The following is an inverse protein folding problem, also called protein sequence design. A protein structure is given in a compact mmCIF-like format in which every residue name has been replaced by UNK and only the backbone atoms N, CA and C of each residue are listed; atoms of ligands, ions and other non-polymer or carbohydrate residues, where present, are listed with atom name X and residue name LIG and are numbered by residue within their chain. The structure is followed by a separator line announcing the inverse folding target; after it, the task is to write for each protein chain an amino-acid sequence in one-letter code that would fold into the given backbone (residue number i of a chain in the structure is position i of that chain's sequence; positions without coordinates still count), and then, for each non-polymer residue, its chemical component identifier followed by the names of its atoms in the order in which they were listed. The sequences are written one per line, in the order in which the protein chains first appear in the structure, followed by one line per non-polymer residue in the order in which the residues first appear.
data_IF_874502029575
#
_entry.id   IF_874502029575
#
_cell.length_a   1.000
_cell.length_b   1.000
_cell.length_c   1.000
_cell.angle_alpha   90.00
_cell.angle_beta   90.00
_cell.angle_gamma   90.00
#
_symmetry.space_group_name_H-M   'P 1'
#
loop_
_entity.id
_entity.type
_entity.pdbx_description
1 polymer ?
#
# COMPACT_ATOMS: atom_id res chain seq x y z
N UNK A 1 -11.27 -6.00 -11.62
CA UNK A 1 -10.24 -5.45 -11.66
C UNK A 1 -10.08 -5.61 -9.96
N UNK A 2 -8.67 -5.83 -9.76
CA UNK A 2 -8.25 -6.07 -8.36
C UNK A 2 -7.23 -4.54 -8.12
N UNK A 3 -7.03 -4.28 -6.69
CA UNK A 3 -5.77 -3.23 -6.38
C UNK A 3 -4.67 -4.20 -5.54
N UNK A 4 -3.24 -4.22 -6.53
CA UNK A 4 -2.38 -4.75 -6.19
C UNK A 4 -0.97 -3.69 -5.28
N UNK A 5 0.17 -4.27 -4.76
CA UNK A 5 0.65 -3.56 -3.82
C UNK A 5 1.84 -3.35 -5.61
N UNK A 6 1.90 -1.64 -5.43
CA UNK A 6 2.82 -1.41 -6.96
C UNK A 6 4.15 -1.81 -7.17
N UNK A 7 4.98 -2.64 -6.46
CA UNK A 7 6.17 -3.02 -6.24
C UNK A 7 5.93 -4.37 -7.23
N UNK A 8 4.74 -5.29 -7.22
CA UNK A 8 4.69 -6.63 -7.12
C UNK A 8 3.98 -6.33 -8.88
N UNK A 9 4.55 -5.30 -9.62
CA UNK A 9 4.67 -5.09 -11.04
C UNK A 9 5.78 -4.53 -11.57
N UNK A 10 7.02 -4.65 -10.12
CA UNK A 10 8.34 -4.35 -11.18
C UNK A 10 8.21 -3.20 -11.04
N UNK A 11 7.50 -2.30 -10.07
CA UNK A 11 8.08 -0.57 -10.31
C UNK A 11 9.32 -0.71 -8.75
N UNK A 12 10.21 0.26 -9.15
CA UNK A 12 11.02 0.42 -7.75
C UNK A 12 10.60 1.43 -6.56
N UNK A 13 9.29 0.60 -5.64
CA UNK A 13 9.26 1.53 -5.45
C UNK A 13 9.14 1.34 -3.77
N UNK A 14 10.07 0.32 -3.65
CA UNK A 14 10.03 -0.30 -1.76
C UNK A 14 11.26 0.67 -1.36
N UNK A 15 10.93 0.93 0.15
CA UNK A 15 12.13 1.71 0.81
C UNK A 15 13.64 1.75 -0.04
N UNK A 16 14.01 0.63 -0.07
CA UNK A 16 15.19 0.57 -0.93
C UNK A 16 14.99 1.05 -2.06
N UNK A 17 14.41 1.49 -2.61
CA UNK A 17 14.31 1.48 -4.50
C UNK A 17 14.26 0.45 -5.18
N UNK A 18 13.71 -0.79 -4.84
CA UNK A 18 13.51 -1.69 -5.43
C UNK A 18 12.18 -2.42 -5.70
N UNK A 19 12.11 -3.62 -6.13
CA UNK A 19 10.91 -4.11 -6.56
C UNK A 19 10.45 -5.64 -6.25
N UNK A 20 9.47 -5.82 -6.44
CA UNK A 20 9.03 -7.33 -5.64
C UNK A 20 8.22 -8.27 -6.77
N UNK A 21 8.69 -8.02 -8.03
CA UNK A 21 8.18 -8.39 -9.34
C UNK A 21 7.49 -9.82 -8.78
N UNK A 22 6.49 -10.19 -9.11
CA UNK A 22 5.79 -11.22 -9.53
C UNK A 22 5.06 -11.10 -10.87
N UNK A 23 5.34 -12.07 -11.69
CA UNK A 23 4.93 -12.56 -12.99
C UNK A 23 3.46 -12.57 -12.96
N UNK A 24 2.84 -13.15 -12.19
CA UNK A 24 1.76 -13.21 -12.72
C UNK A 24 0.65 -12.12 -12.55
N UNK A 25 1.28 -11.31 -11.28
CA UNK A 25 0.34 -10.15 -11.12
C UNK A 25 0.32 -8.78 -12.31
N UNK A 26 1.56 -9.15 -12.80
CA UNK A 26 2.31 -8.09 -13.45
C UNK A 26 1.60 -8.23 -15.09
N UNK A 27 1.08 -9.63 -15.24
CA UNK A 27 0.51 -9.97 -16.60
C UNK A 27 -1.06 -9.78 -16.07
N UNK A 28 -1.49 -9.55 -15.09
CA UNK A 28 -2.87 -8.98 -14.44
C UNK A 28 -2.75 -7.63 -15.20
N UNK A 29 -1.62 -6.92 -15.17
CA UNK A 29 -1.64 -5.25 -14.93
C UNK A 29 -1.74 -4.92 -16.33
N UNK A 30 -0.82 -5.85 -17.16
CA UNK A 30 -0.73 -5.89 -18.67
C UNK A 30 -2.24 -6.04 -19.53
N UNK A 31 -2.68 -6.79 -18.67
CA UNK A 31 -4.11 -6.89 -19.25
C UNK A 31 -5.48 -5.94 -18.58
N UNK A 32 -4.95 -4.69 -17.87
CA UNK A 32 -5.24 -3.78 -17.65
C UNK A 32 -6.58 -4.29 -16.74
N UNK A 33 -6.05 -5.65 -15.75
CA UNK A 33 -7.20 -6.08 -14.43
C UNK A 33 -6.54 -5.62 -13.24
N UNK A 34 -5.56 -5.29 -12.96
CA UNK A 34 -4.83 -4.79 -11.82
C UNK A 34 -4.59 -3.24 -11.77
N UNK A 35 -4.96 -2.51 -10.53
CA UNK A 35 -4.60 -1.41 -10.18
C UNK A 35 -3.50 -1.04 -9.44
N UNK A 36 -2.19 -0.47 -9.89
CA UNK A 36 -1.76 -0.81 -8.56
C UNK A 36 -1.15 0.30 -7.89
N UNK A 37 -0.80 0.35 -6.51
CA UNK A 37 -0.77 1.21 -5.40
C UNK A 37 0.24 1.05 -4.91
N UNK A 38 0.60 2.29 -4.32
CA UNK A 38 1.83 2.27 -3.26
C UNK A 38 1.87 3.35 -2.16
N UNK A 39 1.06 3.27 -0.94
CA UNK A 39 0.31 3.98 -0.30
C UNK A 39 1.38 5.00 0.41
N UNK A 40 2.63 4.45 0.65
CA UNK A 40 3.78 4.95 1.30
C UNK A 40 4.10 6.78 0.07
N UNK A 41 4.03 6.20 -1.33
CA UNK A 41 4.39 7.10 -1.95
C UNK A 41 3.13 7.93 -2.73
N UNK A 42 1.96 7.67 -2.39
CA UNK A 42 1.08 8.15 -2.39
C UNK A 42 0.87 9.75 -1.08
N UNK A 43 1.49 8.99 0.14
CA UNK A 43 1.35 9.87 1.21
C UNK A 43 2.22 10.37 0.82
N UNK A 44 3.66 10.84 0.08
CA UNK A 44 4.66 11.62 0.18
C UNK A 44 5.85 11.38 0.26
N UNK A 45 5.70 10.06 0.52
CA UNK A 45 7.19 9.88 1.13
C UNK A 45 8.34 9.19 0.00
N UNK A 46 9.14 9.61 -0.07
CA UNK A 46 10.31 9.56 -1.29
C UNK A 46 10.90 8.14 -1.23
N UNK A 47 11.24 8.10 -2.83
CA UNK A 47 12.04 6.59 -3.19
C UNK A 47 13.55 6.94 -3.34
N UNK A 48 14.38 6.09 -2.39
CA UNK A 48 14.44 5.50 -1.30
C UNK A 48 14.12 5.93 -0.03
N UNK A 49 14.05 5.24 0.50
CA UNK A 49 13.25 6.28 2.29
C UNK A 49 14.09 5.06 3.16
N UNK A 50 13.57 5.42 4.74
CA UNK A 50 14.03 4.93 5.78
C UNK A 50 13.02 4.01 6.13
N UNK A 51 12.79 2.85 6.45
CA UNK A 51 11.57 2.11 6.76
C UNK A 51 11.26 2.35 8.07
N UNK A 52 9.77 1.72 8.21
CA UNK A 52 9.20 2.02 9.16
C UNK A 52 8.35 0.99 10.03
N UNK A 53 8.25 1.14 11.09
CA UNK A 53 7.39 0.35 12.10
C UNK A 53 6.15 1.02 12.37
N UNK A 54 5.24 0.24 12.39
CA UNK A 54 3.74 0.33 13.16
C UNK A 54 3.89 0.01 14.75
N UNK A 55 3.54 1.33 15.52
CA UNK A 55 3.74 0.88 16.66
C UNK A 55 2.58 1.48 17.48
N UNK A 56 1.92 0.38 17.63
CA UNK A 56 0.46 1.22 18.03
C UNK A 56 -0.49 1.97 17.12
N UNK A 57 -1.16 3.43 17.26
CA UNK A 57 -1.45 3.66 16.39
C UNK A 57 -0.46 4.84 16.04
N UNK A 58 0.56 4.31 15.69
CA UNK A 58 1.47 5.64 14.99
C UNK A 58 2.52 4.39 14.17
N UNK A 59 3.13 5.36 13.25
CA UNK A 59 4.02 4.77 12.27
C UNK A 59 5.26 5.42 12.45
N UNK A 60 6.49 4.66 12.69
CA UNK A 60 7.49 5.80 13.52
C UNK A 60 8.99 5.04 12.46
N UNK A 61 10.00 5.41 11.79
CA UNK A 61 10.66 5.39 11.13
C UNK A 61 11.80 4.99 11.99
N UNK A 62 12.89 4.32 11.47
CA UNK A 62 14.40 3.88 12.29
C UNK A 62 15.00 5.16 12.67
N UNK A 63 15.02 6.62 12.27
CA UNK A 63 15.29 7.60 12.93
C UNK A 63 14.35 8.00 14.01
N UNK A 64 13.49 7.63 14.28
CA UNK A 64 12.49 8.13 15.72
C UNK A 64 11.14 9.14 15.21
N UNK A 65 11.44 9.36 13.85
CA UNK A 65 10.80 10.20 12.93
C UNK A 65 9.27 9.63 12.80
N UNK A 66 8.09 10.52 12.80
CA UNK A 66 6.70 9.90 13.38
C UNK A 66 6.26 10.22 11.62
N UNK A 67 5.77 9.18 10.83
CA UNK A 67 5.18 9.12 9.59
C UNK A 67 3.96 8.79 9.53
N UNK A 68 3.13 8.78 10.76
CA UNK A 68 1.34 8.75 11.15
C UNK A 68 1.02 9.08 9.84
N UNK A 69 1.40 10.30 9.22
CA UNK A 69 0.09 11.56 9.23
C UNK A 69 0.66 10.92 7.08
N UNK A 70 1.75 10.54 6.68
CA UNK A 70 1.91 10.11 5.05
C UNK A 70 1.40 9.21 5.39
N UNK A 71 1.47 7.94 5.86
CA UNK A 71 0.80 7.07 5.89
C UNK A 71 -0.30 6.68 5.85
N UNK A 72 -1.27 7.39 6.89
CA UNK A 72 -2.62 7.33 6.77
C UNK A 72 -3.28 8.08 5.96
N UNK A 73 -2.66 9.29 5.27
CA UNK A 73 -3.07 10.36 4.00
C UNK A 73 -2.94 9.26 2.53
N UNK A 74 -1.95 8.64 2.49
CA UNK A 74 -0.94 7.64 1.32
C UNK A 74 -2.33 6.21 1.85
N UNK A 75 -2.93 5.81 2.78
CA UNK A 75 -4.06 4.43 2.75
C UNK A 75 -5.10 5.28 2.62
N UNK A 76 -5.41 6.37 2.56
CA UNK A 76 -7.04 7.66 2.39
C UNK A 76 -6.89 7.68 1.08
N UNK A 77 -5.50 8.05 0.33
CA UNK A 77 -5.76 8.06 -1.10
C UNK A 77 -5.71 6.68 -2.18
N UNK A 78 -5.25 5.70 -1.41
CA UNK A 78 -5.34 4.56 -2.50
C UNK A 78 -6.84 3.44 -2.24
N UNK A 79 -7.37 4.05 -0.72
CA UNK A 79 -8.68 4.04 -0.47
C UNK A 79 -9.52 4.60 -1.26
N UNK A 80 -9.54 5.91 -1.29
CA UNK A 80 -10.55 6.54 -2.81
C UNK A 80 -10.28 6.25 -4.32
N UNK A 81 -8.97 5.71 -4.62
CA UNK A 81 -8.66 5.08 -5.31
C UNK A 81 -9.57 3.82 -5.86
N UNK A 82 -9.79 3.34 -5.10
CA UNK A 82 -10.13 1.41 -5.24
C UNK A 82 -11.65 1.56 -5.33
N UNK A 83 -12.45 2.56 -3.92
CA UNK A 83 -13.72 2.93 -4.05
C UNK A 83 -13.93 3.62 -5.38
N UNK A 84 -13.36 4.58 -6.53
CA UNK A 84 -14.10 4.80 -7.38
C UNK A 84 -14.10 3.77 -8.15
N UNK A 85 -13.10 2.96 -8.14
CA UNK A 85 -12.85 1.77 -9.50
C UNK A 85 -14.07 0.20 -8.68
N UNK A 86 -14.76 0.95 -8.01
CA UNK A 86 -15.01 -0.44 -7.12
C UNK A 86 -14.92 -2.05 -7.12
N UNK A 87 -13.33 -1.94 -6.57
CA UNK A 87 -12.05 -2.60 -6.18
C UNK A 87 -12.68 -3.19 -4.96
N UNK A 88 -12.89 -4.52 -4.57
CA UNK A 88 -13.21 -5.40 -3.74
C UNK A 88 -12.05 -6.06 -3.11
N UNK A 89 -10.74 -6.63 -3.99
CA UNK A 89 -10.09 -7.35 -3.94
C UNK A 89 -8.56 -6.95 -3.71
N UNK A 90 -7.82 -6.53 -2.64
CA UNK A 90 -6.61 -6.49 -3.01
C UNK A 90 -5.36 -7.37 -2.83
N UNK A 91 -4.13 -7.35 -3.62
CA UNK A 91 -3.10 -8.37 -3.36
C UNK A 91 -1.92 -7.44 -2.77
N UNK A 92 -1.53 -7.14 -1.82
CA UNK A 92 -0.61 -6.82 -1.49
C UNK A 92 0.74 -7.44 -0.54
N UNK A 93 1.49 -6.42 -0.84
CA UNK A 93 3.14 -7.34 -0.33
C UNK A 93 3.06 -7.50 1.23
N UNK A 94 3.68 -8.73 1.17
CA UNK A 94 3.80 -9.46 2.60
C UNK A 94 4.75 -8.07 3.41
N UNK A 95 4.60 -7.70 5.24
CA UNK A 95 5.59 -7.27 5.71
C UNK A 95 5.86 -6.01 5.25
N UNK A 96 5.07 -5.54 4.37
CA UNK A 96 5.23 -4.27 4.73
C UNK A 96 4.34 -3.19 5.47
N UNK A 97 4.77 -1.99 6.02
CA UNK A 97 3.71 -1.16 6.95
C UNK A 97 2.87 -0.79 6.34
N UNK A 98 2.80 -0.56 5.15
CA UNK A 98 1.03 0.01 4.63
C UNK A 98 0.42 -1.58 3.95
N UNK A 99 1.57 -2.36 3.00
CA UNK A 99 0.23 -2.86 2.33
C UNK A 99 0.68 -4.46 2.71
N UNK A 100 1.09 -4.83 3.97
CA UNK A 100 1.78 -6.21 4.53
C UNK A 100 0.15 -6.59 5.26
N UNK A 101 0.03 -7.71 5.26
CA UNK A 101 -1.43 -8.80 5.09
C UNK A 101 -1.87 -8.48 6.85
N UNK A 102 -1.13 -8.58 7.88
CA UNK A 102 -1.78 -8.38 9.18
C UNK A 102 -1.16 -7.35 9.92
N UNK A 103 -0.31 -6.49 9.97
CA UNK A 103 -0.46 -5.41 10.30
C UNK A 103 -0.29 -3.85 9.76
N UNK A 104 -1.20 -3.87 8.44
CA UNK A 104 -0.80 -2.65 7.71
C UNK A 104 -1.78 -1.91 7.69
N UNK A 105 -1.37 -0.55 7.90
CA UNK A 105 -2.29 0.77 7.99
C UNK A 105 -3.39 0.59 6.56
N UNK A 106 -3.02 0.61 5.67
CA UNK A 106 -4.11 0.09 4.16
C UNK A 106 -4.90 -0.31 4.45
N UNK A 107 -4.23 -1.74 4.81
CA UNK A 107 -5.20 -3.19 5.28
C UNK A 107 -6.49 -2.88 6.13
N UNK A 108 -6.58 -1.99 7.43
CA UNK A 108 -6.82 -1.66 8.50
C UNK A 108 -8.24 -0.92 8.12
N UNK A 109 -7.63 0.12 7.03
CA UNK A 109 -8.71 0.93 6.65
C UNK A 109 -9.79 0.81 5.73
N UNK A 110 -8.97 -0.02 4.92
CA UNK A 110 -9.78 -0.92 3.49
C UNK A 110 -11.01 -2.00 4.59
N UNK A 111 -10.43 -2.87 5.81
CA UNK A 111 -11.74 -3.30 6.36
C UNK A 111 -12.49 -3.08 6.80
N UNK A 112 -11.94 -1.82 7.55
CA UNK A 112 -12.85 -0.76 8.68
C UNK A 112 -13.91 -0.49 7.33
N UNK A 113 -13.81 0.36 6.36
CA UNK A 113 -14.34 0.94 5.42
C UNK A 113 -15.79 -0.19 4.83
N UNK A 114 -15.29 -1.08 4.53
CA UNK A 114 -16.05 -2.52 3.83
C UNK A 114 -17.11 -2.84 4.91
N UNK A 115 -16.60 -2.64 6.78
CA UNK A 115 -17.96 -3.25 7.25
C UNK A 115 -19.22 -2.26 7.58
N UNK A 116 -18.38 -0.69 7.18
CA UNK A 116 -19.75 0.46 7.11
C UNK A 116 -20.21 0.12 5.65
N UNK A 117 -19.83 -0.35 4.68
CA UNK A 117 -20.79 -0.87 3.35
C UNK A 117 -21.69 -2.21 3.33
N UNK A 118 -21.35 -3.05 4.18
CA UNK A 118 -22.36 -4.23 4.27
C UNK A 118 -23.58 -3.86 4.72
#
# INVERSE_FOLDING_TARGET
MIAVSRCLIGENCTYAGKNNLCKEIKELYDQGLALPLCPEVLGGLPIPRTPCEVTGEKVIDQKGIDRTKEYTQGAKIALDKCLEKNIKIAVLKAKSPSCGKNHTWFTKIIITTRSKHI
#
